data_IF_100738550935
#
_entry.id   IF_100738550935
#
_cell.length_a   1.000
_cell.length_b   1.000
_cell.length_c   1.000
_cell.angle_alpha   90.00
_cell.angle_beta   90.00
_cell.angle_gamma   90.00
#
_symmetry.space_group_name_H-M   'P 1'
#
loop_
_entity.id
_entity.type
_entity.pdbx_description
1 polymer ?
#
# COMPACT_ATOMS: atom_id res chain seq x y z
N UNK A 1 -18.21 -26.18 1.48
CA UNK A 1 -17.54 -25.47 2.78
C UNK A 1 -16.63 -24.79 2.36
N UNK A 2 -16.01 -23.42 3.39
CA UNK A 2 -14.79 -22.62 2.37
C UNK A 2 -13.80 -23.25 1.96
N UNK A 3 -13.13 -24.18 2.75
CA UNK A 3 -12.20 -25.08 1.84
C UNK A 3 -12.58 -25.42 0.42
N UNK A 4 -14.00 -25.15 -0.25
CA UNK A 4 -14.01 -26.25 -1.29
C UNK A 4 -13.93 -24.62 -2.33
N UNK A 5 -14.40 -23.38 -2.04
CA UNK A 5 -14.47 -22.31 -2.33
C UNK A 5 -13.09 -21.67 -2.70
N UNK A 6 -11.82 -22.32 -1.58
CA UNK A 6 -10.57 -21.60 -2.04
C UNK A 6 -10.36 -22.66 -3.00
N UNK A 7 -10.17 -23.77 -2.86
CA UNK A 7 -10.15 -24.83 -4.18
C UNK A 7 -10.60 -24.11 -5.74
N UNK A 8 -11.94 -24.21 -5.69
CA UNK A 8 -12.05 -23.35 -6.95
C UNK A 8 -11.57 -22.37 -7.17
N UNK A 9 -11.74 -21.03 -6.35
CA UNK A 9 -10.96 -20.00 -6.73
C UNK A 9 -9.39 -19.93 -7.42
N UNK A 10 -8.44 -20.89 -6.42
CA UNK A 10 -7.21 -21.06 -6.83
C UNK A 10 -7.61 -22.02 -8.47
N UNK A 11 -8.01 -22.81 -8.89
CA UNK A 11 -8.29 -23.12 -10.44
C UNK A 11 -8.74 -21.88 -11.37
N UNK A 12 -9.45 -21.26 -10.53
CA UNK A 12 -10.00 -20.00 -11.64
C UNK A 12 -8.96 -18.59 -11.54
N UNK A 13 -7.82 -18.69 -10.97
CA UNK A 13 -6.61 -17.89 -10.86
C UNK A 13 -5.76 -17.92 -11.92
N UNK A 14 -4.83 -16.98 -12.63
CA UNK A 14 -3.79 -17.09 -13.67
C UNK A 14 -3.06 -17.44 -12.42
N UNK A 15 -1.58 -17.98 -12.88
CA UNK A 15 -0.63 -17.88 -12.10
C UNK A 15 0.13 -17.35 -11.88
N UNK A 16 0.22 -16.02 -12.66
CA UNK A 16 0.43 -14.54 -12.87
C UNK A 16 -0.30 -13.50 -12.79
N UNK A 17 -0.10 -12.40 -12.01
CA UNK A 17 -0.76 -11.10 -11.90
C UNK A 17 -0.97 -10.23 -13.43
N UNK A 18 -1.81 -10.46 -14.14
CA UNK A 18 -1.79 -9.73 -15.48
C UNK A 18 -0.99 -8.16 -15.55
N UNK A 19 -0.94 -7.17 -14.36
CA UNK A 19 -0.06 -6.68 -14.51
C UNK A 19 1.34 -6.56 -14.33
N UNK A 20 1.83 -7.37 -14.04
CA UNK A 20 3.72 -7.16 -13.51
C UNK A 20 4.14 -8.87 -13.74
N UNK A 21 3.00 -9.87 -14.05
CA UNK A 21 4.12 -10.64 -14.34
C UNK A 21 4.27 -11.93 -12.84
N UNK A 22 4.52 -10.72 -11.64
CA UNK A 22 4.05 -11.36 -10.38
C UNK A 22 3.23 -12.85 -10.02
N UNK A 23 3.93 -13.65 -8.90
CA UNK A 23 2.96 -14.98 -8.82
C UNK A 23 2.17 -14.29 -8.39
N UNK A 24 0.81 -15.23 -8.75
CA UNK A 24 -0.62 -15.16 -8.01
C UNK A 24 -1.37 -16.15 -6.87
N UNK A 25 -1.25 -15.87 -5.73
CA UNK A 25 -1.49 -17.32 -4.82
C UNK A 25 -2.70 -16.21 -3.80
N UNK A 26 -3.61 -17.09 -3.23
CA UNK A 26 -4.64 -16.74 -2.21
C UNK A 26 -4.11 -16.89 -1.05
N UNK A 27 -2.40 -17.10 -0.59
CA UNK A 27 -2.24 -16.89 0.53
C UNK A 27 -0.74 -16.01 0.80
N UNK A 28 -1.05 -15.24 -0.33
CA UNK A 28 0.39 -14.25 -0.79
C UNK A 28 -0.15 -13.21 -0.13
N UNK A 29 0.80 -12.23 0.98
CA UNK A 29 0.34 -10.54 1.50
C UNK A 29 0.00 -9.67 -0.05
N UNK A 30 -1.48 -9.32 0.71
CA UNK A 30 -1.69 -7.97 0.17
C UNK A 30 -1.87 -6.93 0.76
N UNK A 31 -1.58 -5.89 -0.27
CA UNK A 31 -2.49 -4.56 0.59
C UNK A 31 -3.61 -4.07 1.26
N UNK A 32 -3.29 -3.66 2.59
CA UNK A 32 -4.77 -3.55 3.46
C UNK A 32 -5.78 -3.20 2.92
N UNK A 33 -5.83 -2.10 2.06
CA UNK A 33 -6.66 -1.46 1.17
C UNK A 33 -7.76 -2.45 0.45
N UNK A 34 -7.24 -3.37 0.17
CA UNK A 34 -8.26 -4.56 -0.73
C UNK A 34 -8.99 -5.37 0.71
N UNK A 35 -8.25 -5.27 1.85
CA UNK A 35 -9.07 -6.24 3.02
C UNK A 35 -10.29 -5.14 3.56
N UNK A 36 -9.60 -3.69 3.54
CA UNK A 36 -10.21 -2.57 4.37
C UNK A 36 -11.73 -2.25 3.22
N UNK A 37 -11.37 -2.73 2.20
CA UNK A 37 -12.48 -1.89 1.43
C UNK A 37 -13.22 -3.47 1.46
N UNK A 38 -13.34 -4.41 1.57
CA UNK A 38 -14.17 -6.19 1.84
C UNK A 38 -15.06 -5.59 3.33
N UNK A 39 -14.54 -4.73 3.88
CA UNK A 39 -15.04 -4.92 6.04
C UNK A 39 -15.32 -3.61 6.32
N UNK A 40 -15.43 -2.31 5.06
CA UNK A 40 -16.18 -1.30 5.82
C UNK A 40 -16.04 -0.11 4.34
N UNK A 41 -17.24 0.54 4.04
CA UNK A 41 -17.80 1.04 3.03
C UNK A 41 -16.84 2.85 3.10
N UNK A 42 -15.71 2.66 4.21
CA UNK A 42 -14.94 3.93 4.02
C UNK A 42 -13.47 4.01 3.40
N UNK A 43 -13.14 3.80 2.18
CA UNK A 43 -12.11 3.21 1.48
C UNK A 43 -11.65 4.24 0.56
N UNK A 44 -10.42 4.20 0.13
CA UNK A 44 -9.67 4.80 -0.82
C UNK A 44 -10.13 4.08 -2.17
N UNK A 45 -9.83 2.80 -2.60
CA UNK A 45 -9.80 2.16 -3.43
C UNK A 45 -11.28 1.93 -4.25
N UNK A 46 -12.27 2.62 -3.12
CA UNK A 46 -14.06 2.68 -3.74
C UNK A 46 -13.73 2.96 -5.40
N UNK A 47 -12.94 3.98 -5.38
CA UNK A 47 -12.69 5.17 -6.75
C UNK A 47 -12.27 4.10 -8.01
N UNK A 48 -11.58 2.84 -8.08
CA UNK A 48 -12.15 1.77 -8.77
C UNK A 48 -13.34 1.25 -9.26
N UNK A 49 -14.14 1.84 -8.51
CA UNK A 49 -15.64 1.41 -9.08
C UNK A 49 -15.92 2.71 -9.60
N UNK A 50 -16.11 3.54 -8.96
CA UNK A 50 -16.56 4.62 -9.23
C UNK A 50 -15.55 6.21 -9.47
N UNK A 51 -14.81 5.76 -10.45
CA UNK A 51 -14.21 7.05 -10.79
C UNK A 51 -14.42 8.48 -10.92
N UNK A 52 -15.88 8.63 -11.25
CA UNK A 52 -16.24 9.87 -11.20
C UNK A 52 -15.79 10.29 -10.16
N UNK A 53 -16.24 9.85 -8.57
CA UNK A 53 -15.75 10.14 -7.00
C UNK A 53 -14.86 10.74 -6.92
N UNK A 54 -13.46 10.22 -7.49
CA UNK A 54 -11.91 10.03 -7.04
C UNK A 54 -11.47 11.09 -6.56
N UNK A 55 -11.77 12.19 -6.51
CA UNK A 55 -11.43 13.59 -5.81
C UNK A 55 -11.97 13.14 -4.88
N UNK A 56 -13.53 12.81 -4.34
CA UNK A 56 -14.18 12.68 -2.80
C UNK A 56 -13.41 11.87 -2.19
N UNK A 57 -13.21 10.53 -2.80
CA UNK A 57 -12.60 9.66 -2.48
C UNK A 57 -11.18 9.21 -1.62
N UNK A 58 -10.30 10.73 -2.49
CA UNK A 58 -9.01 11.20 -2.19
C UNK A 58 -9.49 11.98 -1.43
N UNK A 59 -9.74 12.98 -0.81
CA UNK A 59 -10.08 14.06 0.35
C UNK A 59 -10.42 13.39 1.33
N UNK A 60 -11.47 12.63 1.23
CA UNK A 60 -12.42 11.54 2.40
C UNK A 60 -11.15 10.27 3.14
N UNK A 61 -10.66 9.51 2.33
CA UNK A 61 -10.29 8.23 2.45
C UNK A 61 -8.73 8.22 2.25
N UNK A 62 -8.00 9.19 1.48
CA UNK A 62 -6.49 8.67 1.40
C UNK A 62 -6.02 10.26 1.99
N UNK A 63 -6.69 11.07 2.15
CA UNK A 63 -5.99 12.16 2.99
C UNK A 63 -6.64 12.27 3.96
N UNK A 64 -7.22 11.85 4.68
CA UNK A 64 -8.29 12.34 5.40
C UNK A 64 -8.80 13.62 5.98
N UNK A 65 -8.76 15.04 5.24
CA UNK A 65 -9.00 16.13 5.06
C UNK A 65 -10.51 16.33 5.41
N UNK A 66 -11.32 15.45 4.72
CA UNK A 66 -12.78 15.75 4.80
C UNK A 66 -13.96 14.52 5.56
N UNK A 67 -13.12 13.51 6.32
CA UNK A 67 -13.26 12.17 7.22
C UNK A 67 -14.37 12.74 7.90
N UNK A 68 -15.17 12.04 8.26
CA UNK A 68 -15.71 12.64 9.60
C UNK A 68 -14.98 11.93 10.77
N UNK A 69 -15.53 12.07 12.13
CA UNK A 69 -14.74 11.40 13.27
C UNK A 69 -15.45 9.75 13.23
N UNK A 70 -16.83 9.96 13.07
CA UNK A 70 -17.34 8.80 13.01
C UNK A 70 -16.43 7.61 12.15
N UNK A 71 -16.43 8.27 10.81
CA UNK A 71 -15.75 7.57 10.01
C UNK A 71 -14.23 7.47 10.27
N UNK A 72 -13.57 8.08 10.96
CA UNK A 72 -12.38 8.08 10.78
C UNK A 72 -12.02 6.76 12.05
N UNK A 73 -13.04 6.64 13.36
CA UNK A 73 -12.92 6.24 14.70
C UNK A 73 -13.20 4.57 13.44
N UNK A 74 -14.29 4.50 12.58
CA UNK A 74 -14.67 2.83 12.25
C UNK A 74 -13.09 2.59 11.13
N UNK A 75 -12.25 3.33 10.35
CA UNK A 75 -11.54 2.88 9.57
C UNK A 75 -9.95 2.50 10.78
N UNK A 76 -10.02 3.11 11.85
CA UNK A 76 -8.78 3.12 12.64
C UNK A 76 -9.41 1.89 13.60
N UNK A 77 -10.63 1.37 13.85
CA UNK A 77 -11.10 0.11 14.77
C UNK A 77 -10.73 -1.28 13.68
N UNK A 78 -11.26 -0.65 12.36
CA UNK A 78 -11.42 -1.79 11.94
C UNK A 78 -9.88 -1.78 11.50
N UNK A 79 -9.09 -1.09 10.81
CA UNK A 79 -7.38 -1.67 10.61
C UNK A 79 -7.02 -2.14 11.73
N UNK A 80 -7.39 -1.56 13.28
CA UNK A 80 -6.52 -2.49 14.16
C UNK A 80 -7.28 -3.59 14.14
N UNK A 81 -8.26 -4.00 14.20
CA UNK A 81 -9.22 -5.26 14.11
C UNK A 81 -7.94 -6.29 12.78
N UNK A 82 -7.75 -5.61 11.88
CA UNK A 82 -7.23 -6.31 11.08
C UNK A 82 -5.52 -6.91 11.21
N UNK A 83 -5.04 -5.54 11.61
CA UNK A 83 -3.17 -5.97 12.48
C UNK A 83 -3.37 -7.33 13.21
N UNK A 84 -4.45 -7.19 14.25
CA UNK A 84 -4.62 -7.93 15.64
C UNK A 84 -4.93 -9.44 14.80
N UNK A 85 -5.96 -9.95 13.66
CA UNK A 85 -6.19 -10.92 13.27
C UNK A 85 -4.75 -11.89 12.32
N UNK A 86 -3.84 -10.51 11.87
CA UNK A 86 -3.18 -10.77 10.71
C UNK A 86 -1.29 -11.77 11.77
N UNK A 87 -1.40 -10.65 12.83
CA UNK A 87 -0.60 -11.27 14.04
C UNK A 87 -1.03 -12.76 14.32
N UNK A 88 -2.27 -12.45 14.77
CA UNK A 88 -2.63 -13.86 15.42
C UNK A 88 -2.56 -15.23 14.70
N UNK A 89 -2.98 -14.97 13.19
CA UNK A 89 -2.99 -16.46 12.40
C UNK A 89 -1.75 -16.02 12.01
N UNK A 90 -0.41 -15.15 12.20
CA UNK A 90 0.97 -15.63 11.77
C UNK A 90 1.95 -16.09 13.28
N UNK A 91 0.99 -16.09 14.24
CA UNK A 91 1.95 -15.73 15.13
C UNK A 91 3.20 -14.81 15.31
N UNK A 92 2.85 -13.51 14.70
CA UNK A 92 4.05 -12.90 14.37
C UNK A 92 4.34 -11.72 15.62
N UNK A 93 5.04 -10.91 16.28
CA UNK A 93 5.40 -10.05 16.97
C UNK A 93 4.75 -8.64 16.45
N UNK A 94 5.76 -8.70 14.84
CA UNK A 94 5.82 -7.42 14.41
C UNK A 94 4.97 -7.33 12.82
N UNK A 95 4.40 -6.03 12.54
CA UNK A 95 3.39 -6.05 11.71
C UNK A 95 4.49 -5.49 10.90
N UNK A 96 4.04 -6.06 8.98
CA UNK A 96 4.85 -4.82 8.21
C UNK A 96 3.38 -4.57 7.19
N UNK A 97 3.56 -3.24 6.94
CA UNK A 97 2.30 -3.06 6.07
C UNK A 97 3.13 -2.38 4.80
N UNK A 98 2.46 -2.74 3.80
CA UNK A 98 2.95 -2.17 2.21
C UNK A 98 1.33 -1.32 1.62
N UNK A 99 1.12 -0.19 1.58
CA UNK A 99 -0.27 -0.63 1.19
C UNK A 99 0.33 1.40 0.78
N UNK A 100 0.02 1.71 -0.20
CA UNK A 100 0.40 2.93 -0.91
C UNK A 100 -0.85 4.09 -0.39
N UNK A 101 -1.98 3.82 0.10
CA UNK A 101 -2.45 5.04 0.89
C UNK A 101 -2.33 5.44 2.24
N UNK A 102 -0.91 4.73 2.76
CA UNK A 102 -0.51 5.73 3.98
C UNK A 102 0.32 6.41 3.80
N UNK A 103 0.73 6.76 2.89
CA UNK A 103 1.36 7.51 2.40
C UNK A 103 0.80 9.01 2.84
N UNK A 104 -0.96 9.36 2.68
CA UNK A 104 -1.31 10.24 2.82
C UNK A 104 -2.04 10.55 4.48
N UNK A 105 -1.33 9.24 5.49
CA UNK A 105 -2.12 8.98 7.02
C UNK A 105 -0.72 8.69 7.61
N UNK A 106 -0.36 9.56 7.35
CA UNK A 106 1.17 9.93 8.43
C UNK A 106 0.80 9.73 9.73
N UNK A 107 -0.44 11.31 10.23
CA UNK A 107 -0.44 11.81 11.23
C UNK A 107 -1.99 10.76 12.26
N UNK A 108 -2.51 9.93 11.12
CA UNK A 108 -3.45 9.03 11.58
C UNK A 108 -2.59 7.76 12.40
N UNK A 109 -1.36 7.15 11.66
CA UNK A 109 -0.48 6.41 11.33
C UNK A 109 -0.15 6.23 12.97
N UNK A 110 0.48 7.71 13.26
CA UNK A 110 1.16 8.02 14.39
C UNK A 110 0.22 7.76 15.93
N UNK A 111 -1.04 8.12 15.30
CA UNK A 111 -2.04 8.33 16.46
C UNK A 111 -2.72 6.60 17.05
N UNK A 112 -2.37 5.64 15.56
CA UNK A 112 -2.52 4.45 16.43
C UNK A 112 -1.12 3.91 16.59
N UNK A 113 -0.18 4.56 16.20
CA UNK A 113 0.38 3.29 16.32
C UNK A 113 2.18 4.27 16.84
N UNK A 114 2.41 4.87 17.76
CA UNK A 114 3.01 6.14 17.92
C UNK A 114 4.49 5.56 17.72
N UNK A 115 5.41 4.00 17.97
CA UNK A 115 6.68 4.00 17.81
C UNK A 115 6.86 3.03 16.06
N UNK A 116 5.61 3.39 15.39
CA UNK A 116 5.61 3.16 14.22
C UNK A 116 7.50 3.56 13.23
N UNK A 117 7.48 2.59 12.32
CA UNK A 117 9.22 2.94 11.68
C UNK A 117 8.30 3.51 10.30
N UNK A 118 8.92 4.06 9.48
CA UNK A 118 8.46 4.08 8.17
C UNK A 118 9.27 4.02 6.77
N UNK A 119 8.81 3.13 6.34
CA UNK A 119 10.16 3.01 4.81
C UNK A 119 9.65 4.39 3.63
N UNK A 120 9.93 5.13 3.50
CA UNK A 120 9.36 5.84 2.43
C UNK A 120 10.08 5.61 0.66
N UNK A 121 9.67 5.02 -0.33
CA UNK A 121 10.11 4.45 -1.46
C UNK A 121 9.82 5.69 -2.41
N UNK A 122 10.47 6.76 -2.89
CA UNK A 122 10.96 7.91 -3.93
C UNK A 122 11.23 6.96 -5.26
N UNK A 123 10.00 7.29 -6.37
CA UNK A 123 10.14 6.63 -7.45
C UNK A 123 10.41 7.93 -8.49
N UNK A 124 11.10 8.01 -9.48
CA UNK A 124 10.85 8.95 -10.98
C UNK A 124 9.89 9.21 -11.07
N UNK A 125 9.31 9.95 -11.00
CA UNK A 125 7.69 10.42 -11.22
C UNK A 125 7.40 10.68 -13.05
N UNK A 126 8.05 10.43 -13.67
CA UNK A 126 7.70 10.22 -15.23
C UNK A 126 7.45 8.77 -15.34
N UNK A 127 8.15 8.15 -14.86
CA UNK A 127 8.19 6.46 -14.62
C UNK A 127 6.74 6.00 -14.19
N UNK A 128 6.77 6.68 -12.73
CA UNK A 128 5.40 6.19 -11.97
C UNK A 128 3.91 6.62 -13.32
N UNK A 129 3.85 7.61 -13.79
CA UNK A 129 3.01 8.58 -14.34
C UNK A 129 2.86 7.52 -15.16
N UNK A 130 3.97 7.03 -16.19
CA UNK A 130 3.58 5.86 -17.06
C UNK A 130 3.04 4.42 -17.15
N UNK A 131 3.69 4.02 -16.01
CA UNK A 131 3.22 2.29 -14.75
C UNK A 131 1.76 2.86 -14.65
N UNK A 132 1.51 4.35 -14.07
CA UNK A 132 0.02 4.56 -13.42
C UNK A 132 -1.02 4.67 -14.50
N UNK A 133 -0.65 5.25 -15.89
CA UNK A 133 -1.65 5.37 -17.07
C UNK A 133 -1.84 3.79 -17.32
N UNK A 134 -0.45 3.04 -17.80
CA UNK A 134 -1.08 1.63 -18.30
C UNK A 134 -1.85 0.77 -17.14
N UNK A 135 -1.89 0.84 -15.85
CA UNK A 135 -2.53 -0.20 -15.02
C UNK A 135 -4.06 0.77 -15.04
N UNK A 136 -4.38 2.07 -15.25
CA UNK A 136 -5.87 2.36 -15.22
C UNK A 136 -6.34 2.23 -16.84
N UNK A 137 -5.66 2.49 -17.82
CA UNK A 137 -5.82 2.05 -19.08
C UNK A 137 -5.97 0.13 -18.71
N UNK A 138 -5.35 -0.68 -18.87
CA UNK A 138 -5.53 -2.05 -19.14
C UNK A 138 -5.92 -3.15 -17.31
N UNK A 139 -6.17 -2.38 -16.23
CA UNK A 139 -6.31 -3.15 -15.12
C UNK A 139 -7.48 -2.65 -14.76
N UNK A 140 -7.70 -1.15 -14.23
CA UNK A 140 -8.76 -0.91 -13.75
C UNK A 140 -10.31 -1.04 -14.62
N UNK A 141 -9.99 -0.71 -16.17
CA UNK A 141 -11.06 -0.62 -16.89
C UNK A 141 -12.50 -1.60 -16.80
N UNK A 142 -12.32 -2.72 -16.38
CA UNK A 142 -12.79 -4.12 -16.65
C UNK A 142 -13.61 -3.61 -15.26
N UNK A 143 -13.25 -2.90 -14.11
CA UNK A 143 -13.82 -2.40 -12.86
C UNK A 143 -14.90 -2.04 -12.69
N UNK A 144 -14.97 -0.60 -13.32
CA UNK A 144 -15.51 0.91 -13.72
C UNK A 144 -17.09 0.17 -13.45
N UNK A 145 -17.60 0.96 -12.40
CA UNK A 145 -19.38 0.96 -12.64
C UNK A 145 -19.87 2.24 -13.13
N UNK A 146 -18.39 3.18 -13.85
CA UNK A 146 -18.89 4.35 -14.60
C UNK A 146 -18.16 4.95 -15.16
N UNK A 147 -18.78 5.39 -16.59
CA UNK A 147 -17.93 6.00 -17.89
C UNK A 147 -16.68 6.86 -17.16
N UNK A 148 -15.51 7.20 -17.70
CA UNK A 148 -14.40 8.46 -17.40
C UNK A 148 -13.78 8.60 -18.43
N UNK A 149 -13.58 9.53 -19.16
CA UNK A 149 -12.64 9.51 -20.19
C UNK A 149 -10.76 9.21 -19.84
N UNK A 150 -10.03 8.80 -20.43
CA UNK A 150 -8.31 8.70 -20.07
C UNK A 150 -7.90 10.27 -19.70
N UNK A 151 -8.08 11.52 -20.22
CA UNK A 151 -7.87 12.33 -19.87
C UNK A 151 -8.79 12.82 -18.75
N UNK A 152 -9.28 12.73 -18.21
CA UNK A 152 -10.06 12.69 -16.88
C UNK A 152 -9.37 11.77 -15.69
N UNK A 153 -9.41 10.42 -16.27
CA UNK A 153 -8.50 9.77 -15.26
C UNK A 153 -6.81 10.42 -15.02
N UNK A 154 -6.55 10.67 -15.54
CA UNK A 154 -5.00 11.32 -16.12
C UNK A 154 -4.78 12.48 -15.30
N UNK A 155 -5.89 13.62 -15.19
CA UNK A 155 -5.72 14.66 -14.73
C UNK A 155 -5.68 14.58 -13.16
N UNK A 156 -6.63 13.04 -13.28
CA UNK A 156 -7.30 13.10 -11.55
C UNK A 156 -5.34 12.41 -10.32
N UNK A 157 -5.12 11.47 -11.84
CA UNK A 157 -4.18 10.98 -10.73
C UNK A 157 -2.89 11.57 -10.93
N UNK A 158 -2.93 12.99 -11.53
CA UNK A 158 -1.79 13.66 -11.07
C UNK A 158 -1.93 14.45 -10.30
N UNK A 159 -3.12 14.97 -9.91
CA UNK A 159 -3.72 15.51 -8.86
C UNK A 159 -3.64 14.53 -7.34
N UNK A 160 -3.83 13.32 -7.53
CA UNK A 160 -3.61 12.74 -6.88
C UNK A 160 -2.37 12.68 -6.02
N UNK A 161 -1.78 12.73 -7.04
CA UNK A 161 -0.02 12.25 -6.59
C UNK A 161 0.28 13.25 -6.38
N UNK A 162 0.07 14.75 -6.74
CA UNK A 162 0.27 16.09 -6.46
C UNK A 162 -0.05 16.27 -4.68
N UNK A 163 -1.36 15.91 -4.02
CA UNK A 163 -1.96 15.99 -3.27
C UNK A 163 -1.15 15.11 -2.14
N UNK A 164 -1.26 13.90 -2.29
CA UNK A 164 -0.62 12.92 -1.79
C UNK A 164 0.96 13.40 -1.64
N UNK A 165 1.70 13.66 -2.10
CA UNK A 165 3.43 14.25 -2.03
C UNK A 165 3.27 15.79 -1.07
N UNK A 166 2.26 16.47 -1.29
CA UNK A 166 2.52 17.53 -0.17
C UNK A 166 1.64 17.42 0.98
N UNK A 167 1.21 16.78 1.36
CA UNK A 167 0.04 15.66 2.58
C UNK A 167 1.39 14.98 3.31
N UNK A 168 2.00 13.84 2.42
CA UNK A 168 3.37 13.64 2.87
C UNK A 168 4.47 14.34 3.57
N UNK A 169 5.29 15.51 2.84
CA UNK A 169 5.70 16.70 3.11
C UNK A 169 5.60 17.47 4.22
N UNK A 170 3.98 17.53 4.43
CA UNK A 170 3.65 18.39 5.67
C UNK A 170 3.39 17.71 7.06
N UNK A 171 3.20 16.05 6.71
CA UNK A 171 3.01 15.24 8.14
C UNK A 171 4.00 14.59 8.47
N UNK A 172 5.22 14.64 7.64
CA UNK A 172 6.95 13.79 7.69
C UNK A 172 7.83 14.18 8.64
N UNK A 173 7.60 15.39 9.10
CA UNK A 173 7.86 15.87 10.29
C UNK A 173 7.46 15.31 12.31
N UNK A 174 6.27 14.76 11.93
CA UNK A 174 5.39 14.17 12.84
C UNK A 174 5.91 12.71 13.16
N UNK A 175 6.82 12.25 12.41
CA UNK A 175 7.35 10.75 12.44
C UNK A 175 8.45 11.30 13.60
N UNK A 176 8.80 10.38 14.41
CA UNK A 176 9.92 10.78 15.49
C UNK A 176 11.18 10.53 14.75
N UNK A 177 12.67 11.26 14.94
CA UNK A 177 14.02 10.81 14.85
C UNK A 177 14.00 9.38 15.12
N UNK A 178 14.80 9.09 13.80
CA UNK A 178 14.97 7.70 13.73
C UNK A 178 14.18 6.81 13.32
N UNK A 179 13.08 7.34 12.58
CA UNK A 179 11.70 6.32 12.83
C UNK A 179 11.69 6.34 11.20
N UNK A 180 12.16 7.43 10.57
CA UNK A 180 11.74 7.67 9.31
C UNK A 180 13.06 7.32 8.65
N UNK A 181 12.77 6.53 7.39
CA UNK A 181 14.17 6.16 6.11
C UNK A 181 13.54 6.35 4.86
N UNK A 182 14.43 7.27 4.03
CA UNK A 182 13.92 7.60 2.76
C UNK A 182 14.60 7.03 1.89
N UNK A 183 13.73 6.29 0.98
CA UNK A 183 14.89 5.05 -0.57
C UNK A 183 14.61 5.82 -1.72
N UNK A 184 15.56 5.54 -2.54
CA UNK A 184 15.41 5.94 -3.73
C UNK A 184 15.08 4.55 -4.63
N UNK A 185 13.70 4.37 -5.22
CA UNK A 185 13.93 3.02 -6.17
C UNK A 185 15.20 2.89 -6.66
N UNK A 186 15.53 3.03 -7.45
CA UNK A 186 16.74 3.35 -8.68
C UNK A 186 18.19 3.19 -7.84
N UNK A 187 17.99 3.26 -6.74
CA UNK A 187 19.12 2.96 -5.94
C UNK A 187 18.93 2.05 -5.27
N UNK A 188 17.45 1.66 -4.90
CA UNK A 188 16.96 -0.13 -4.70
C UNK A 188 17.36 -1.15 -5.37
N UNK A 189 17.07 -0.84 -6.52
CA UNK A 189 17.25 -1.49 -7.72
C UNK A 189 18.37 -2.14 -8.12
N UNK A 190 19.35 -1.53 -8.07
CA UNK A 190 20.67 -1.28 -7.80
C UNK A 190 21.22 -2.22 -7.30
N UNK A 191 21.23 -2.35 -5.64
CA UNK A 191 21.92 -2.69 -4.43
C UNK A 191 20.73 -3.38 -3.82
N UNK A 192 19.65 -3.97 -4.01
CA UNK A 192 18.54 -4.46 -3.20
C UNK A 192 18.99 -4.71 -1.53
N UNK A 193 19.95 -5.71 -1.87
CA UNK A 193 20.62 -6.10 -0.48
C UNK A 193 21.92 -5.11 0.66
N UNK A 194 22.38 -4.62 -0.05
CA UNK A 194 22.73 -3.18 0.44
C UNK A 194 21.95 -2.23 0.90
N UNK A 195 20.80 -1.95 0.30
CA UNK A 195 19.86 -1.21 0.68
C UNK A 195 18.94 -1.37 1.90
N UNK A 196 18.72 -2.60 1.86
CA UNK A 196 18.04 -3.86 3.19
C UNK A 196 18.71 -3.19 4.23
N UNK A 197 19.60 -3.36 4.36
CA UNK A 197 20.95 -3.76 5.57
C UNK A 197 20.82 -2.20 5.84
N UNK A 198 20.71 -1.19 5.16
CA UNK A 198 21.05 0.18 5.51
C UNK A 198 19.77 0.54 6.16
N UNK A 199 18.26 0.21 5.75
CA UNK A 199 16.85 0.00 6.30
C UNK A 199 16.95 -0.01 7.46
N UNK A 200 17.52 -1.71 7.51
CA UNK A 200 17.72 -2.08 8.89
C UNK A 200 18.35 -1.34 9.96
N UNK A 201 19.77 -1.07 9.57
CA UNK A 201 20.42 0.22 10.51
C UNK A 201 20.00 1.41 10.69
N UNK A 202 19.19 2.23 9.54
CA UNK A 202 18.68 3.57 10.30
C UNK A 202 17.70 3.45 10.77
N UNK A 203 16.72 2.56 10.89
CA UNK A 203 15.65 2.08 11.39
C UNK A 203 15.53 1.56 13.06
N UNK A 204 17.01 1.38 13.01
CA UNK A 204 17.12 0.02 14.09
C UNK A 204 16.45 -0.97 14.06
N UNK A 205 16.23 -1.64 13.24
CA UNK A 205 15.06 -2.94 13.10
C UNK A 205 15.81 -4.47 13.91
N UNK A 206 15.41 -5.18 14.72
CA UNK A 206 15.90 -6.04 14.72
C UNK A 206 16.18 -7.74 13.62
N UNK A 207 16.82 -8.35 13.61
CA UNK A 207 16.62 -9.52 12.76
C UNK A 207 17.40 -9.45 11.57
N UNK A 208 18.13 -8.44 11.19
CA UNK A 208 18.42 -8.35 9.94
C UNK A 208 19.68 -9.71 9.52
N UNK A 209 20.15 -9.99 10.34
CA UNK A 209 21.74 -10.98 11.12
C UNK A 209 20.57 -12.15 10.67
N UNK A 210 19.74 -12.38 11.17
CA UNK A 210 19.42 -13.90 10.92
C UNK A 210 18.83 -14.04 9.84
N UNK A 211 17.56 -12.98 9.18
CA UNK A 211 17.17 -12.97 7.92
C UNK A 211 18.41 -12.90 6.75
N UNK A 212 19.46 -12.44 7.03
CA UNK A 212 20.34 -12.64 5.66
C UNK A 212 20.78 -13.53 4.73
N UNK A 213 20.27 -14.86 4.92
CA UNK A 213 20.71 -15.76 4.35
C UNK A 213 19.03 -16.31 3.67
N UNK A 214 18.04 -16.08 4.09
CA UNK A 214 16.91 -15.95 3.11
C UNK A 214 16.79 -14.39 2.37
N UNK A 215 17.21 -13.38 2.56
CA UNK A 215 17.40 -11.90 1.69
C UNK A 215 18.20 -12.68 0.38
N UNK A 216 19.55 -12.96 0.53
CA UNK A 216 20.24 -13.65 -0.32
C UNK A 216 19.99 -14.17 -1.15
N UNK A 217 19.10 -15.55 -0.54
CA UNK A 217 18.36 -16.45 -1.69
C UNK A 217 17.11 -15.96 -1.79
N UNK A 218 16.48 -14.80 -1.74
CA UNK A 218 14.94 -14.55 -2.58
C UNK A 218 16.03 -13.40 -3.82
N UNK A 219 16.97 -12.55 -3.27
CA UNK A 219 17.53 -12.10 -4.61
C UNK A 219 18.06 -12.74 -5.61
N UNK A 220 18.90 -13.92 -5.40
CA UNK A 220 19.42 -14.92 -5.99
C UNK A 220 18.31 -15.41 -7.03
N UNK A 221 17.18 -15.26 -6.60
CA UNK A 221 16.10 -16.04 -7.30
C UNK A 221 15.73 -14.86 -9.02
N UNK A 222 15.95 -13.89 -8.72
CA UNK A 222 15.64 -12.85 -9.85
C UNK A 222 16.72 -12.75 -10.47
#
# INVERSE_FOLDING_TARGET
GLGDVYKRQAFLMPDKRPTDNMELKVDLPQEEEFALSNMMPYTYYNFWFFPKRWMEYCDRYLLFNDITEEERRIFMDTFMRLVKVSLWNTNGTQYLSKNPPHTGRVKTLLEMFPNAKFIYLKRNPYTVFESTRSFFTNTIQPLRLQDITNEQIEANFIEVYRRLFYKYEEEKHLIPEGNLVEVKFEDFEKDAFAMTENIYGSLNLPGFKESKADIEKYLGKK
#
